data_IF_932647061208
#
_entry.id   IF_932647061208
#
_cell.length_a   1.000
_cell.length_b   1.000
_cell.length_c   1.000
_cell.angle_alpha   90.00
_cell.angle_beta   90.00
_cell.angle_gamma   90.00
#
_symmetry.space_group_name_H-M   'P 1'
#
loop_
_entity.id
_entity.type
_entity.pdbx_description
1 polymer ?
#
# COMPACT_ATOMS: atom_id res chain seq x y z
N UNK A 1 -4.62 -23.88 3.15
CA UNK A 1 -4.19 -22.58 2.46
C UNK A 1 -4.16 -21.72 4.15
N UNK A 2 -3.32 -21.06 4.86
CA UNK A 2 -3.11 -20.71 5.57
C UNK A 2 -4.10 -19.31 5.92
N UNK A 3 -5.15 -18.80 7.18
CA UNK A 3 -5.77 -17.85 7.34
C UNK A 3 -5.63 -16.31 6.88
N UNK A 4 -3.89 -16.13 6.77
CA UNK A 4 -3.84 -15.00 6.30
C UNK A 4 -3.74 -14.83 4.53
N UNK A 5 -4.07 -16.20 3.93
CA UNK A 5 -3.44 -15.86 2.62
C UNK A 5 -5.08 -15.25 1.77
N UNK A 6 -6.01 -15.33 2.43
CA UNK A 6 -7.18 -14.51 1.81
C UNK A 6 -7.26 -12.77 2.22
N UNK A 7 -6.62 -12.53 3.13
CA UNK A 7 -6.64 -11.11 3.20
C UNK A 7 -5.79 -10.34 2.38
N UNK A 8 -4.73 -11.18 1.43
CA UNK A 8 -3.71 -10.15 0.92
C UNK A 8 -4.41 -9.90 -0.28
N UNK A 9 -4.64 -8.56 -0.77
CA UNK A 9 -5.47 -8.04 -1.97
C UNK A 9 -4.27 -8.38 -3.24
N UNK A 10 -5.25 -8.97 -4.58
CA UNK A 10 -4.82 -9.46 -4.95
C UNK A 10 -4.23 -8.58 -6.76
N UNK A 11 -5.03 -7.44 -5.99
CA UNK A 11 -4.76 -6.51 -7.59
C UNK A 11 -3.96 -5.27 -6.96
N UNK A 12 -3.27 -4.96 -7.19
CA UNK A 12 -2.23 -4.10 -6.65
C UNK A 12 -2.47 -2.57 -7.01
N UNK A 13 -2.88 -2.93 -8.16
CA UNK A 13 -3.93 -1.32 -8.06
C UNK A 13 -5.33 -1.04 -7.93
N UNK A 14 -5.58 -1.47 -6.75
CA UNK A 14 -6.88 -1.78 -5.50
C UNK A 14 -7.19 -0.43 -4.45
N UNK A 15 -7.89 -0.29 -3.84
CA UNK A 15 -8.27 0.65 -2.58
C UNK A 15 -7.95 -0.18 -1.77
N UNK A 16 -7.87 -1.69 -1.68
CA UNK A 16 -7.30 -2.32 -0.82
C UNK A 16 -6.47 -2.92 -0.90
N UNK A 17 -5.41 -2.65 -1.54
CA UNK A 17 -3.72 -2.59 -1.91
C UNK A 17 -3.47 -1.28 -0.80
N UNK A 18 -3.62 0.31 -0.75
CA UNK A 18 -3.68 1.19 -0.31
C UNK A 18 -4.29 0.90 1.26
N UNK A 19 -5.23 0.36 1.38
CA UNK A 19 -5.28 -0.53 3.10
C UNK A 19 -4.03 -0.85 3.41
N UNK A 20 -3.41 -2.00 2.49
CA UNK A 20 -2.61 -3.18 3.19
C UNK A 20 -1.03 -2.76 3.11
N UNK A 21 -1.07 -1.22 2.39
CA UNK A 21 0.08 -0.72 2.62
C UNK A 21 0.60 0.49 3.83
N UNK A 22 -0.69 0.73 4.21
CA UNK A 22 -1.05 1.46 5.64
C UNK A 22 -1.88 3.29 5.34
N UNK A 23 -2.96 2.71 5.04
CA UNK A 23 -4.16 4.24 4.81
C UNK A 23 -4.86 3.41 5.30
N UNK A 24 -6.10 4.19 6.10
CA UNK A 24 -7.36 3.83 6.57
C UNK A 24 -8.62 3.44 5.00
N UNK A 25 -9.13 3.16 5.17
CA UNK A 25 -10.30 2.18 4.41
C UNK A 25 -10.84 3.83 3.46
N UNK A 26 -11.31 4.66 4.18
CA UNK A 26 -11.46 6.06 3.46
C UNK A 26 -10.81 6.52 2.45
N UNK A 27 -9.57 7.07 3.29
CA UNK A 27 -8.56 7.64 2.98
C UNK A 27 -7.98 6.70 1.57
N UNK A 28 -7.80 5.52 1.39
CA UNK A 28 -7.68 4.37 0.35
C UNK A 28 -8.68 4.77 -0.45
N UNK A 29 -10.20 4.80 -0.41
CA UNK A 29 -11.31 5.05 -1.03
C UNK A 29 -10.99 6.37 -1.92
N UNK A 30 -10.70 7.29 -1.43
CA UNK A 30 -10.70 9.18 -2.27
C UNK A 30 -9.28 8.82 -2.99
N UNK A 31 -8.27 7.95 -2.55
CA UNK A 31 -7.21 8.21 -3.53
C UNK A 31 -7.04 7.51 -4.76
N UNK A 32 -7.61 5.70 -4.26
CA UNK A 32 -8.73 5.39 -5.33
C UNK A 32 -8.74 5.81 -6.52
N UNK A 33 -9.86 6.42 -5.76
CA UNK A 33 -11.19 7.34 -7.22
C UNK A 33 -10.36 8.04 -7.55
N UNK A 34 -9.36 9.25 -7.18
CA UNK A 34 -9.06 10.13 -7.76
C UNK A 34 -7.86 9.75 -8.78
N UNK A 35 -7.49 8.52 -8.34
CA UNK A 35 -6.52 7.77 -9.37
C UNK A 35 -6.90 7.24 -10.77
N UNK A 36 -8.15 6.51 -10.38
CA UNK A 36 -9.39 5.72 -11.46
C UNK A 36 -9.91 7.35 -12.12
N UNK A 37 -9.97 8.32 -11.89
CA UNK A 37 -10.83 9.62 -12.52
C UNK A 37 -9.90 10.23 -12.82
N UNK A 38 -8.66 9.71 -13.57
CA UNK A 38 -7.50 10.71 -14.09
C UNK A 38 -7.60 10.94 -15.18
N UNK A 39 -7.20 11.38 -15.96
CA UNK A 39 -7.06 12.34 -17.51
C UNK A 39 -6.57 11.19 -18.25
N UNK A 40 -6.76 10.72 -19.43
CA UNK A 40 -5.98 9.96 -20.34
C UNK A 40 -4.47 9.29 -19.59
N UNK A 41 -4.61 7.57 -19.40
CA UNK A 41 -3.49 7.18 -19.07
C UNK A 41 -1.86 7.22 -20.20
N UNK A 42 -2.41 7.77 -20.88
CA UNK A 42 -1.33 7.77 -22.17
C UNK A 42 -0.38 9.40 -22.18
N UNK A 43 -1.59 10.14 -21.43
CA UNK A 43 -0.98 11.65 -20.61
C UNK A 43 -0.39 11.38 -19.49
N UNK A 44 -1.62 10.95 -18.60
CA UNK A 44 -0.71 10.68 -17.38
C UNK A 44 -0.40 9.34 -16.75
N UNK A 45 1.01 9.16 -17.14
CA UNK A 45 1.12 7.57 -16.83
C UNK A 45 1.61 7.30 -14.92
N UNK A 46 0.85 8.39 -14.01
CA UNK A 46 1.21 7.91 -13.10
C UNK A 46 0.34 6.69 -12.41
N UNK A 47 1.24 5.62 -11.47
CA UNK A 47 0.71 4.71 -10.86
C UNK A 47 0.12 5.08 -9.53
N UNK A 48 -0.47 4.46 -9.02
CA UNK A 48 -1.11 4.28 -7.82
C UNK A 48 -0.87 4.55 -6.73
N UNK A 49 0.68 4.13 -7.11
CA UNK A 49 1.85 4.97 -5.76
C UNK A 49 1.66 6.08 -5.79
N UNK A 50 2.05 6.95 -6.92
CA UNK A 50 2.31 7.99 -7.17
C UNK A 50 1.18 8.73 -6.88
N UNK A 51 0.07 8.69 -6.66
CA UNK A 51 -1.41 9.26 -5.83
C UNK A 51 -0.98 9.20 -4.58
N UNK A 52 -0.78 8.00 -4.05
CA UNK A 52 -0.65 7.76 -2.48
C UNK A 52 0.64 8.34 -2.10
N UNK A 53 1.36 8.89 -2.77
CA UNK A 53 2.59 9.89 -2.71
C UNK A 53 2.17 11.09 -2.79
N UNK A 54 1.49 11.63 -3.36
CA UNK A 54 0.82 12.80 -3.96
C UNK A 54 -0.31 13.54 -2.73
N UNK A 55 -0.77 12.50 -2.27
CA UNK A 55 -1.62 12.53 -1.17
C UNK A 55 -1.09 12.45 -0.10
N UNK A 56 -0.16 12.08 0.50
CA UNK A 56 0.48 12.51 1.33
C UNK A 56 1.37 14.07 1.67
N UNK A 57 2.24 14.31 0.42
CA UNK A 57 2.35 15.40 -0.06
C UNK A 57 1.56 16.40 0.06
N UNK A 58 0.64 16.64 -0.38
CA UNK A 58 -0.40 17.63 -0.38
C UNK A 58 -0.45 18.34 1.10
N UNK A 59 -0.35 17.16 2.26
CA UNK A 59 -0.25 18.07 3.40
C UNK A 59 1.13 18.85 3.87
N UNK A 60 0.78 19.84 4.97
CA UNK A 60 1.97 21.07 4.74
C UNK A 60 2.99 20.73 5.39
N UNK A 61 4.26 20.26 5.55
CA UNK A 61 5.35 19.91 6.52
C UNK A 61 5.59 20.91 7.64
N UNK A 62 5.22 22.32 7.08
CA UNK A 62 5.15 23.23 8.30
C UNK A 62 4.02 23.74 9.21
N UNK A 63 2.70 22.60 9.04
CA UNK A 63 2.22 22.78 10.14
C UNK A 63 2.70 21.92 11.52
N UNK A 64 2.64 22.81 12.41
CA UNK A 64 3.31 22.92 13.43
C UNK A 64 3.03 22.05 14.55
N UNK A 65 2.25 20.74 14.16
CA UNK A 65 2.24 19.77 14.52
C UNK A 65 2.88 18.74 13.79
N UNK A 66 3.66 18.04 13.79
CA UNK A 66 4.66 16.77 13.58
C UNK A 66 4.29 15.73 14.27
N UNK A 67 3.38 14.91 13.88
CA UNK A 67 2.68 13.63 14.97
C UNK A 67 1.98 12.86 14.34
N UNK A 68 0.91 12.27 15.11
CA UNK A 68 -0.14 11.13 15.28
C UNK A 68 -1.28 12.25 14.69
N UNK A 69 -1.76 13.41 15.24
CA UNK A 69 -2.67 14.18 14.57
C UNK A 69 -2.51 14.69 13.15
N UNK A 70 -1.35 14.63 12.54
CA UNK A 70 -0.86 14.89 10.90
C UNK A 70 -1.34 13.30 10.10
N UNK A 71 -1.10 12.21 10.44
CA UNK A 71 -0.78 11.34 10.26
C UNK A 71 -2.54 10.77 10.30
N UNK A 72 -3.20 11.30 11.41
CA UNK A 72 -4.44 10.84 11.37
C UNK A 72 -5.29 11.60 10.21
N UNK A 73 -5.06 12.71 10.17
CA UNK A 73 -5.60 14.08 8.96
C UNK A 73 -5.43 13.11 7.60
N UNK A 74 -4.14 12.68 7.30
CA UNK A 74 -3.75 12.34 6.24
C UNK A 74 -4.49 10.76 6.07
N UNK A 75 -4.95 9.86 6.83
CA UNK A 75 -5.61 9.17 6.79
C UNK A 75 -4.65 8.04 6.87
N UNK A 76 -3.41 7.83 7.58
CA UNK A 76 -2.71 6.61 7.87
C UNK A 76 -3.08 5.96 9.12
N UNK A 77 -3.43 4.82 8.59
CA UNK A 77 -3.94 3.62 9.67
C UNK A 77 -3.07 3.61 11.14
N UNK A 78 -3.85 3.44 11.84
CA UNK A 78 -3.49 3.48 13.64
C UNK A 78 -2.08 2.69 13.69
N UNK A 79 -2.25 1.49 13.12
CA UNK A 79 -1.14 0.63 13.42
C UNK A 79 0.16 0.90 12.62
N UNK A 80 -0.01 2.10 11.64
CA UNK A 80 1.04 2.37 10.59
C UNK A 80 1.95 4.01 11.33
N UNK A 81 0.90 4.48 12.12
CA UNK A 81 0.62 5.43 13.05
C UNK A 81 1.66 5.26 14.36
N UNK A 82 1.58 3.47 15.00
CA UNK A 82 2.31 3.35 16.14
C UNK A 82 3.79 2.43 15.75
N UNK A 83 3.84 2.19 14.93
CA UNK A 83 5.17 2.20 13.99
C UNK A 83 6.04 3.00 13.78
N UNK A 84 5.72 4.26 13.69
CA UNK A 84 6.27 5.56 13.20
C UNK A 84 6.55 6.21 14.29
N UNK A 85 5.82 5.27 15.16
CA UNK A 85 5.96 6.92 16.53
C UNK A 85 6.53 6.00 17.78
N UNK A 86 7.11 4.90 17.80
CA UNK A 86 7.36 3.91 18.71
C UNK A 86 8.92 4.82 18.89
N UNK A 87 8.72 4.59 20.27
CA UNK A 87 10.01 5.35 21.21
C UNK A 87 11.20 4.40 20.88
N UNK A 88 11.33 3.54 20.52
CA UNK A 88 12.15 2.37 20.98
C UNK A 88 13.05 2.91 19.47
N UNK A 89 12.50 3.41 18.64
CA UNK A 89 12.63 4.01 17.36
C UNK A 89 13.28 5.60 16.81
N UNK A 90 13.15 6.46 17.97
CA UNK A 90 13.10 7.44 18.17
C UNK A 90 14.40 8.14 17.71
N UNK A 91 15.67 7.62 17.68
CA UNK A 91 16.73 8.09 17.15
C UNK A 91 16.56 8.28 15.67
N UNK A 92 16.15 7.00 15.16
CA UNK A 92 16.14 6.72 13.55
C UNK A 92 14.82 7.70 13.23
N UNK A 93 13.91 7.87 13.77
CA UNK A 93 12.63 8.40 13.41
C UNK A 93 13.01 9.96 13.18
N UNK A 94 14.20 10.27 14.23
CA UNK A 94 14.59 11.92 14.13
C UNK A 94 15.82 12.14 12.84
N UNK A 95 16.14 11.01 11.99
CA UNK A 95 17.07 11.14 11.11
C UNK A 95 16.22 11.81 9.43
N UNK A 96 14.82 12.18 10.00
CA UNK A 96 14.54 12.40 8.65
C UNK A 96 13.23 12.84 8.79
N UNK A 97 11.87 13.71 7.98
CA UNK A 97 10.62 14.39 8.53
C UNK A 97 9.71 12.87 8.39
N UNK A 98 8.98 13.28 8.90
CA UNK A 98 7.77 12.48 9.34
C UNK A 98 6.77 11.97 7.77
N UNK A 99 7.05 13.29 7.25
CA UNK A 99 6.43 12.44 5.80
C UNK A 99 7.27 11.55 4.61
N UNK A 100 8.55 11.52 5.01
CA UNK A 100 9.73 10.72 4.58
C UNK A 100 9.30 9.51 5.00
N UNK A 101 8.94 8.85 6.11
CA UNK A 101 8.83 7.98 6.76
C UNK A 101 7.07 7.53 6.63
N UNK A 102 6.76 8.15 6.32
CA UNK A 102 5.22 7.99 5.88
C UNK A 102 5.47 6.81 4.15
N UNK A 103 5.97 7.81 3.88
CA UNK A 103 6.48 7.88 2.31
C UNK A 103 6.83 5.72 2.13
N UNK A 104 8.28 6.09 2.52
CA UNK A 104 9.36 5.12 2.63
C UNK A 104 7.86 3.76 2.95
N UNK A 105 8.02 3.95 4.58
CA UNK A 105 6.89 2.64 4.67
C UNK A 105 5.82 2.41 3.82
N UNK A 106 5.18 3.15 3.08
CA UNK A 106 4.42 3.07 2.22
C UNK A 106 4.66 2.21 0.99
N UNK A 107 5.89 2.64 0.52
CA UNK A 107 6.84 1.90 -0.60
C UNK A 107 7.40 0.24 -0.51
N UNK A 108 7.84 0.39 1.28
CA UNK A 108 7.94 -1.06 1.29
C UNK A 108 7.18 -1.94 1.96
N UNK A 109 5.99 -1.36 2.22
CA UNK A 109 4.66 -2.19 1.98
C UNK A 109 4.36 -2.61 1.26
N UNK A 110 4.55 -1.92 0.10
CA UNK A 110 3.62 -1.97 -1.68
C UNK A 110 4.46 -3.17 -2.43
N UNK A 111 6.10 -2.85 -2.23
CA UNK A 111 7.09 -3.60 -2.07
C UNK A 111 6.85 -5.37 -2.02
N UNK A 112 6.58 -5.34 -0.68
CA UNK A 112 5.96 -6.71 0.05
C UNK A 112 4.80 -7.22 -0.40
N UNK A 113 3.53 -6.50 -0.75
CA UNK A 113 2.55 -6.62 -1.33
C UNK A 113 2.76 -7.33 -2.67
N UNK A 114 3.81 -7.14 -3.64
CA UNK A 114 4.06 -6.86 -4.79
C UNK A 114 4.38 -8.67 -4.95
N UNK A 115 5.37 -8.82 -3.61
CA UNK A 115 6.10 -10.20 -3.49
C UNK A 115 5.21 -11.04 -3.18
N UNK A 116 3.88 -10.40 -2.00
CA UNK A 116 3.32 -11.99 -1.56
C UNK A 116 2.23 -12.10 -3.04
N UNK A 117 2.32 -11.15 -4.01
CA UNK A 117 0.79 -11.51 -4.44
C UNK A 117 1.42 -12.40 -5.86
N UNK A 118 2.96 -12.58 -6.09
CA UNK A 118 3.89 -13.62 -7.20
C UNK A 118 3.78 -14.98 -6.50
N UNK A 119 4.22 -14.70 -5.19
CA UNK A 119 4.09 -15.87 -4.08
C UNK A 119 2.32 -16.79 -4.51
N UNK A 120 1.83 -16.11 -4.08
CA UNK A 120 0.55 -16.73 -4.33
C UNK A 120 -0.35 -17.18 -5.71
N UNK A 121 0.46 -16.66 -6.90
CA UNK A 121 0.36 -16.64 -8.07
C UNK A 121 1.05 -17.82 -8.45
N UNK A 122 2.23 -18.63 -7.79
CA UNK A 122 3.16 -19.36 -8.04
C UNK A 122 2.52 -20.73 -7.27
N UNK A 123 1.90 -20.37 -6.09
CA UNK A 123 0.98 -21.41 -5.18
C UNK A 123 -0.24 -21.60 -5.89
N UNK A 124 -0.84 -20.91 -6.61
CA UNK A 124 -2.25 -21.02 -7.65
C UNK A 124 -1.84 -21.88 -8.62
N UNK A 125 -0.75 -21.35 -9.35
CA UNK A 125 0.12 -22.54 -10.69
C UNK A 125 0.19 -23.86 -10.38
N UNK A 126 1.12 -23.99 -9.20
CA UNK A 126 1.25 -25.35 -8.49
C UNK A 126 0.22 -26.11 -7.80
N UNK A 127 -0.78 -25.94 -7.65
CA UNK A 127 -1.89 -26.35 -7.54
C UNK A 127 -2.82 -27.05 -8.33
N UNK A 128 -2.58 -26.33 -9.33
CA UNK A 128 -3.54 -26.81 -10.38
C UNK A 128 -2.54 -28.63 -11.28
N UNK A 129 -3.42 -29.72 -10.87
CA UNK A 129 -3.02 -30.86 -11.67
C UNK A 129 -3.16 -30.74 -13.16
N UNK A 130 -1.98 -31.45 -13.86
CA UNK A 130 -1.87 -31.68 -15.15
C UNK A 130 -3.04 -32.16 -15.30
N UNK A 131 -4.18 -31.89 -15.92
CA UNK A 131 -4.95 -32.65 -16.86
C UNK A 131 -4.75 -33.28 -18.02
N UNK A 132 -3.51 -34.38 -17.81
CA UNK A 132 -2.88 -35.39 -18.53
C UNK A 132 -4.46 -35.53 -19.52
N UNK A 133 -4.70 -35.35 -20.78
CA UNK A 133 -5.17 -35.59 -21.80
C UNK A 133 -4.32 -36.52 -22.45
N UNK A 134 -5.16 -37.72 -21.72
CA UNK A 134 -4.50 -39.15 -22.72
C UNK A 134 -6.20 -39.51 -22.82
N UNK A 135 -7.12 -38.89 -24.14
CA UNK A 135 -7.69 -39.38 -25.00
C UNK A 135 -6.70 -39.99 -26.30
N UNK A 136 -7.28 -41.69 -27.08
CA UNK A 136 -6.98 -42.08 -27.84
C UNK A 136 -6.35 -43.23 -27.59
N UNK A 137 -6.14 -44.45 -27.92
CA UNK A 137 -7.11 -45.18 -28.72
C UNK A 137 -7.79 -46.75 -28.17
#
# INVERSE_FOLDING_TARGET
MPPWFQNIPRDAQSAAALEFIGFTPQAAQEIFAKWSARPDPDINPDELLDYAYSHVRSYDPSETSPGRETMTRMGISTKMQDALTDPEFADIAATEMQQFWIRDTLKINYLTLLQLQRRLKEIESSGQPEEKGNTVA
#
